data_IF_988902825384
#
_entry.id   IF_988902825384
#
_cell.length_a   1.000
_cell.length_b   1.000
_cell.length_c   1.000
_cell.angle_alpha   90.00
_cell.angle_beta   90.00
_cell.angle_gamma   90.00
#
_symmetry.space_group_name_H-M   'P 1'
#
loop_
_entity.id
_entity.type
_entity.pdbx_description
1 polymer ?
#
# COMPACT_ATOMS: atom_id res chain seq x y z
N UNK A 1 -18.51 -1.28 -10.77
CA UNK A 1 -17.76 -0.30 -10.58
C UNK A 1 -16.24 -0.85 -10.10
N UNK A 2 -15.14 -0.51 -10.89
CA UNK A 2 -13.58 -1.15 -10.91
C UNK A 2 -12.91 -0.28 -9.50
N UNK A 3 -13.92 0.01 -8.73
CA UNK A 3 -13.14 0.60 -6.97
C UNK A 3 -12.04 0.14 -7.00
N UNK A 4 -12.18 -1.33 -6.46
CA UNK A 4 -10.86 -1.64 -5.87
C UNK A 4 -9.78 -1.60 -6.67
N UNK A 5 -9.69 -1.46 -7.86
CA UNK A 5 -8.81 -1.56 -8.81
C UNK A 5 -7.82 0.02 -9.26
N UNK A 6 -9.27 0.71 -9.33
CA UNK A 6 -8.68 2.68 -9.35
C UNK A 6 -8.06 2.66 -7.41
N UNK A 7 -8.24 2.10 -6.39
CA UNK A 7 -7.07 2.42 -5.24
C UNK A 7 -5.79 1.66 -5.26
N UNK A 8 -5.82 0.20 -6.28
CA UNK A 8 -4.76 -0.02 -6.11
C UNK A 8 -3.85 0.97 -7.04
N UNK A 9 -4.64 1.25 -7.89
CA UNK A 9 -3.77 2.32 -9.09
C UNK A 9 -3.23 3.53 -8.27
N UNK A 10 -3.86 4.21 -7.62
CA UNK A 10 -3.42 5.33 -6.50
C UNK A 10 -2.82 4.70 -5.70
N UNK A 11 -2.92 3.67 -4.99
CA UNK A 11 -1.67 3.13 -4.17
C UNK A 11 -0.54 3.02 -4.97
N UNK A 12 -0.11 2.30 -5.73
CA UNK A 12 1.32 2.30 -6.58
C UNK A 12 1.51 3.32 -7.19
N UNK A 13 0.53 4.43 -8.21
CA UNK A 13 1.07 5.89 -8.39
C UNK A 13 1.80 6.67 -7.02
N UNK A 14 1.49 6.60 -5.68
CA UNK A 14 1.57 7.35 -4.27
C UNK A 14 3.04 6.77 -4.34
N UNK A 15 3.39 5.46 -4.57
CA UNK A 15 4.87 5.07 -4.07
C UNK A 15 5.92 5.45 -5.04
N UNK A 16 5.14 5.59 -6.50
CA UNK A 16 6.38 6.75 -7.68
C UNK A 16 6.36 7.68 -6.90
N UNK A 17 5.39 8.39 -6.61
CA UNK A 17 5.17 9.83 -6.44
C UNK A 17 5.95 10.75 -5.17
N UNK A 18 5.76 10.09 -4.14
CA UNK A 18 6.74 9.55 -2.83
C UNK A 18 7.90 9.53 -2.71
N UNK A 19 8.39 8.27 -4.13
CA UNK A 19 9.56 8.46 -4.22
C UNK A 19 10.96 9.26 -4.99
N UNK A 20 10.41 10.03 -6.07
CA UNK A 20 10.46 10.89 -6.81
C UNK A 20 10.53 12.01 -5.37
N UNK A 21 9.41 12.91 -5.04
CA UNK A 21 9.47 13.89 -3.67
C UNK A 21 10.29 13.74 -2.60
N UNK A 22 10.55 12.13 -2.36
CA UNK A 22 11.42 12.59 -1.01
C UNK A 22 13.08 12.68 -1.28
N UNK A 23 13.06 12.75 -2.68
CA UNK A 23 14.99 12.56 -3.06
C UNK A 23 14.82 14.49 -3.04
N UNK A 24 14.09 15.43 -3.22
CA UNK A 24 14.35 16.52 -2.63
C UNK A 24 13.80 17.30 -1.04
N UNK A 25 13.36 16.18 -0.46
CA UNK A 25 12.98 16.64 1.37
C UNK A 25 14.27 16.46 2.03
N UNK A 26 14.48 16.70 3.02
CA UNK A 26 15.87 16.95 3.74
C UNK A 26 15.23 15.66 5.08
N UNK A 27 16.33 14.76 5.09
CA UNK A 27 15.74 13.34 6.37
C UNK A 27 15.70 13.70 7.51
N UNK A 28 14.59 13.57 8.52
CA UNK A 28 14.53 14.13 9.77
C UNK A 28 15.85 13.86 10.93
N UNK A 29 15.89 15.00 11.72
CA UNK A 29 17.45 14.73 12.21
C UNK A 29 17.84 13.56 12.88
N UNK A 30 18.43 13.37 12.21
CA UNK A 30 19.43 11.44 13.16
C UNK A 30 18.86 10.09 12.46
N UNK A 31 17.70 10.37 11.23
CA UNK A 31 17.02 8.95 10.83
C UNK A 31 17.45 9.29 9.37
N UNK A 32 17.02 8.09 9.33
CA UNK A 32 17.04 7.41 7.54
C UNK A 32 15.84 7.58 6.93
N UNK A 33 14.88 8.57 7.32
CA UNK A 33 13.24 8.72 6.61
C UNK A 33 12.80 10.46 6.64
N UNK A 34 12.41 10.57 6.10
CA UNK A 34 11.72 12.39 6.30
C UNK A 34 10.45 12.36 6.32
N UNK A 35 9.95 13.45 6.82
CA UNK A 35 8.90 13.97 6.76
C UNK A 35 7.32 13.54 5.93
N UNK A 36 7.93 12.94 4.52
CA UNK A 36 7.09 12.76 3.77
C UNK A 36 6.71 10.95 4.00
N UNK A 37 7.44 10.11 4.34
CA UNK A 37 7.68 9.23 4.83
C UNK A 37 6.54 8.84 5.63
N UNK A 38 6.44 9.51 6.62
CA UNK A 38 5.67 9.07 7.49
C UNK A 38 3.89 9.51 7.25
N UNK A 39 3.87 10.80 6.41
CA UNK A 39 3.09 11.25 5.65
C UNK A 39 2.34 10.19 4.78
N UNK A 40 3.30 9.44 3.45
CA UNK A 40 2.96 8.32 3.23
C UNK A 40 2.34 6.85 4.14
N UNK A 41 2.98 6.82 4.93
CA UNK A 41 2.89 5.30 5.53
C UNK A 41 1.49 5.84 6.34
N UNK A 42 1.22 6.81 6.51
CA UNK A 42 -0.59 7.12 6.79
C UNK A 42 -1.59 7.00 5.41
N UNK A 43 -0.62 7.99 4.40
CA UNK A 43 -1.82 7.55 2.96
C UNK A 43 -2.08 6.14 2.52
N UNK A 44 -1.11 5.02 2.43
CA UNK A 44 -0.79 3.85 2.46
C UNK A 44 -1.99 3.34 3.31
N UNK A 45 -1.83 3.35 4.55
CA UNK A 45 -2.73 2.57 5.76
C UNK A 45 -4.21 3.08 5.53
N UNK A 46 -4.44 4.59 4.37
CA UNK A 46 -6.17 5.27 4.06
C UNK A 46 -6.34 3.87 3.27
N UNK A 47 -5.34 4.37 2.41
CA UNK A 47 -5.68 3.54 0.65
C UNK A 47 -5.64 1.93 1.13
N UNK A 48 -5.10 1.26 2.15
CA UNK A 48 -5.09 -0.29 2.36
C UNK A 48 -6.49 -0.19 2.82
N UNK A 49 -6.65 0.07 3.66
CA UNK A 49 -8.03 0.35 4.53
C UNK A 49 -9.50 0.21 3.35
N UNK A 50 -9.34 1.13 2.68
CA UNK A 50 -10.55 1.56 1.60
C UNK A 50 -10.51 0.68 0.90
N UNK A 51 -9.03 0.16 0.12
CA UNK A 51 -9.16 -0.88 -0.80
C UNK A 51 -9.88 -2.52 -0.34
N UNK A 52 -9.11 -2.57 0.83
CA UNK A 52 -9.69 -3.86 1.24
C UNK A 52 -11.27 -3.72 1.76
N UNK A 53 -12.23 -2.80 2.26
CA UNK A 53 -13.67 -1.93 2.13
C UNK A 53 -14.22 -2.20 0.50
N UNK A 54 -13.54 -1.81 -0.06
CA UNK A 54 -14.18 -2.00 -1.22
C UNK A 54 -14.40 -3.03 -2.36
N UNK A 55 -13.04 -3.96 -2.11
CA UNK A 55 -12.89 -5.26 -2.22
C UNK A 55 -14.35 -6.96 -1.93
N UNK A 56 -14.26 -6.11 -0.31
CA UNK A 56 -15.20 -7.14 0.27
C UNK A 56 -17.08 -6.60 -0.30
N UNK A 57 -16.90 -5.28 -0.82
CA UNK A 57 -18.34 -4.77 -0.85
C UNK A 57 -18.70 -5.27 -2.11
N UNK A 58 -17.51 -4.68 -3.30
CA UNK A 58 -17.56 -5.56 -4.82
C UNK A 58 -17.84 -6.85 -5.00
N UNK A 59 -17.67 -8.16 -3.87
CA UNK A 59 -17.69 -9.35 -3.52
C UNK A 59 -19.35 -9.69 -3.10
N UNK A 60 -19.54 -8.87 -2.75
CA UNK A 60 -20.78 -8.85 -2.02
C UNK A 60 -20.69 -9.28 -0.42
N UNK A 61 -19.38 -9.54 0.17
CA UNK A 61 -19.67 -9.79 1.28
C UNK A 61 -19.64 -8.58 2.56
N UNK A 62 -20.24 -9.05 3.19
CA UNK A 62 -20.05 -7.40 4.52
C UNK A 62 -18.58 -7.48 4.93
N UNK A 63 -17.96 -6.59 5.23
CA UNK A 63 -16.89 -6.50 4.84
C UNK A 63 -16.33 -6.34 6.38
N UNK A 64 -15.60 -7.56 7.58
CA UNK A 64 -15.37 -7.42 8.49
C UNK A 64 -14.83 -6.00 9.25
N UNK A 65 -15.54 -5.15 9.28
CA UNK A 65 -14.52 -3.30 9.79
C UNK A 65 -12.99 -3.65 10.76
N UNK A 66 -13.00 -4.45 11.47
CA UNK A 66 -12.19 -4.79 12.60
C UNK A 66 -10.79 -5.58 11.66
N UNK A 67 -11.30 -5.91 10.60
CA UNK A 67 -9.94 -6.61 9.99
C UNK A 67 -9.45 -5.99 9.10
N UNK A 68 -10.54 -4.74 8.21
CA UNK A 68 -10.76 -3.96 7.31
C UNK A 68 -9.07 -2.67 8.17
N UNK A 69 -9.61 -2.27 9.16
CA UNK A 69 -8.53 -1.78 10.40
C UNK A 69 -7.31 -1.98 10.18
N UNK A 70 -7.67 -3.54 10.54
CA UNK A 70 -5.65 -3.93 10.88
C UNK A 70 -5.24 -4.03 9.43
N UNK A 71 -6.02 -4.29 8.44
CA UNK A 71 -5.33 -3.90 6.84
C UNK A 71 -4.82 -2.54 6.54
N UNK A 72 -5.38 -1.64 6.98
CA UNK A 72 -4.66 -0.02 6.92
C UNK A 72 -3.62 -0.28 8.06
N UNK A 73 -4.08 -0.49 9.19
CA UNK A 73 -2.35 -0.33 10.14
C UNK A 73 -1.69 -0.77 10.15
N UNK A 74 -1.61 -2.46 9.63
CA UNK A 74 -0.63 -3.07 9.61
C UNK A 74 -1.13 -4.37 8.29
N UNK A 75 -0.44 -3.36 7.11
CA UNK A 75 -1.07 -3.93 5.77
C UNK A 75 0.08 -5.08 5.74
N UNK A 76 1.11 -5.63 6.17
CA UNK A 76 1.54 -6.78 5.65
C UNK A 76 0.71 -7.90 6.20
N UNK A 77 0.32 -7.91 7.37
CA UNK A 77 0.08 -9.16 8.52
C UNK A 77 -2.19 -8.86 8.19
N UNK A 78 -2.61 -7.39 8.35
CA UNK A 78 -4.01 -7.08 8.40
C UNK A 78 -4.96 -7.43 6.89
N UNK A 79 -4.25 -7.68 6.00
CA UNK A 79 -4.22 -7.56 4.02
C UNK A 79 -4.64 -9.57 4.61
N UNK A 80 -3.93 -9.83 5.08
CA UNK A 80 -4.14 -11.69 4.62
C UNK A 80 -5.10 -11.89 5.70
N UNK A 81 -4.89 -11.48 6.84
CA UNK A 81 -5.94 -11.71 7.87
C UNK A 81 -7.58 -11.22 7.68
N UNK A 82 -7.22 -10.34 6.52
CA UNK A 82 -8.79 -10.21 5.78
C UNK A 82 -9.23 -10.94 4.65
N UNK A 83 -8.37 -11.59 3.92
CA UNK A 83 -8.60 -12.29 3.46
C UNK A 83 -9.30 -13.61 3.70
N UNK A 84 -8.09 -13.94 4.21
CA UNK A 84 -8.41 -15.62 5.07
C UNK A 84 -9.88 -15.13 5.83
N UNK A 85 -10.37 -14.37 6.05
CA UNK A 85 -11.84 -13.95 6.77
C UNK A 85 -12.96 -13.86 5.51
N UNK A 86 -12.39 -13.41 4.42
CA UNK A 86 -13.29 -12.84 3.64
C UNK A 86 -13.59 -13.79 2.29
N UNK A 87 -12.59 -14.99 2.30
CA UNK A 87 -12.23 -15.81 0.90
C UNK A 87 -12.27 -17.06 1.39
N UNK A 88 -11.92 -18.09 0.56
CA UNK A 88 -11.68 -19.43 0.59
C UNK A 88 -10.33 -19.48 0.79
N UNK A 89 -9.29 -20.43 1.52
CA UNK A 89 -8.35 -20.80 1.90
C UNK A 89 -7.45 -20.12 0.94
N UNK A 90 -7.99 -21.54 -0.32
CA UNK A 90 -6.70 -21.42 -1.37
C UNK A 90 -6.72 -19.96 -1.76
N UNK A 91 -7.89 -19.57 -2.44
CA UNK A 91 -8.05 -17.93 -3.14
C UNK A 91 -7.20 -16.99 -2.03
N UNK A 92 -7.61 -17.46 -0.65
CA UNK A 92 -6.53 -16.04 0.16
C UNK A 92 -5.61 -15.86 0.12
N UNK A 93 -5.23 -16.94 0.11
CA UNK A 93 -3.61 -17.71 -0.07
C UNK A 93 -2.70 -16.99 -1.25
N UNK A 94 -3.58 -17.03 -2.36
CA UNK A 94 -3.03 -16.55 -3.81
C UNK A 94 -3.12 -14.83 -3.84
N UNK A 95 -4.18 -14.11 -2.79
CA UNK A 95 -3.96 -12.74 -3.05
C UNK A 95 -3.49 -12.64 -2.01
N UNK A 96 -2.89 -13.06 -1.19
CA UNK A 96 -2.24 -12.20 -0.19
C UNK A 96 -0.36 -12.76 -0.73
N UNK A 97 -0.40 -13.83 -1.60
CA UNK A 97 0.79 -13.42 -2.44
C UNK A 97 0.97 -12.67 -3.31
N UNK A 98 -0.47 -12.31 -3.90
CA UNK A 98 -0.52 -10.92 -4.87
C UNK A 98 -0.63 -9.43 -4.41
N UNK A 99 -0.71 -9.16 -3.00
CA UNK A 99 -0.98 -8.34 -2.40
C UNK A 99 0.25 -7.76 -1.88
N UNK A 100 1.41 -9.15 -1.35
CA UNK A 100 2.64 -8.90 -0.97
C UNK A 100 3.48 -8.71 -1.90
N UNK A 101 3.22 -9.04 -3.08
CA UNK A 101 4.04 -8.80 -4.17
C UNK A 101 3.73 -7.29 -5.10
N UNK A 102 2.38 -6.87 -4.90
CA UNK A 102 2.37 -5.34 -4.98
C UNK A 102 3.27 -4.85 -3.95
N UNK A 103 2.91 -4.61 -2.90
CA UNK A 103 3.56 -4.12 -1.56
C UNK A 103 5.02 -4.26 -2.18
N UNK A 104 5.83 -5.18 -2.34
CA UNK A 104 6.83 -5.28 -2.63
C UNK A 104 7.35 -4.23 -3.86
N UNK A 105 6.37 -4.49 -5.25
CA UNK A 105 6.44 -3.85 -5.86
C UNK A 105 6.33 -1.87 -6.03
N UNK A 106 5.81 -1.75 -5.17
CA UNK A 106 5.77 -0.75 -4.74
C UNK A 106 6.86 0.14 -4.06
N UNK A 107 7.05 -0.50 -3.39
CA UNK A 107 8.82 -0.49 -2.43
C UNK A 107 10.07 -0.17 -3.53
N UNK A 108 9.92 -1.43 -4.65
CA UNK A 108 11.41 -1.28 -5.67
C UNK A 108 10.75 0.20 -6.43
N UNK A 109 9.46 0.70 -7.05
CA UNK A 109 9.32 1.62 -7.51
C UNK A 109 9.56 3.39 -6.83
N UNK A 110 9.53 2.98 -5.80
CA UNK A 110 9.57 3.92 -4.88
C UNK A 110 11.21 3.95 -4.83
N UNK A 111 11.92 3.27 -4.59
CA UNK A 111 13.42 3.21 -4.60
C UNK A 111 13.66 3.29 -6.32
N UNK A 112 13.34 3.20 -7.28
CA UNK A 112 13.98 3.25 -8.89
C UNK A 112 13.51 4.87 -8.75
N UNK A 113 12.81 5.23 -8.07
CA UNK A 113 11.75 7.02 -8.45
C UNK A 113 13.21 8.05 -7.64
N UNK A 114 14.00 7.29 -6.22
CA UNK A 114 14.76 8.18 -5.46
C UNK A 114 15.93 8.25 -6.57
N UNK A 115 16.31 6.69 -7.42
CA UNK A 115 17.68 6.59 -7.63
C UNK A 115 17.27 7.56 -8.95
N UNK A 116 16.99 7.60 -9.30
CA UNK A 116 16.27 8.20 -10.87
C UNK A 116 16.82 9.79 -10.87
N UNK A 117 16.09 10.03 -9.48
CA UNK A 117 16.20 11.29 -9.08
C UNK A 117 17.55 12.06 -9.04
N UNK A 118 18.23 11.03 -7.99
CA UNK A 118 19.61 11.61 -7.94
C UNK A 118 20.34 11.48 -9.22
N UNK A 119 20.49 10.30 -9.97
CA UNK A 119 21.02 10.34 -11.35
C UNK A 119 20.90 11.56 -11.96
N UNK A 120 19.92 12.36 -12.03
CA UNK A 120 19.67 13.46 -12.74
C UNK A 120 20.25 14.67 -11.98
N UNK A 121 20.86 14.89 -10.79
CA UNK A 121 21.52 15.51 -10.04
C UNK A 121 23.07 15.76 -9.95
N UNK A 122 23.66 14.15 -10.59
CA UNK A 122 25.06 13.98 -10.25
C UNK A 122 25.50 14.96 -11.79
#
# INVERSE_FOLDING_TARGET
>A
MNRPRWILLALGLSFLVVGVADAFMPPLRGKGYSALDVAHAVLISALCYTWCRAEGLARGVIPPGRSALLAGMFPLLGIPVYFFRTRPWRRALVSTLWAVGFLAMGLVLAAIGTLLTESMRS
#
